data_IF_501773454595
#
_entry.id   IF_501773454595
#
_cell.length_a   1.000
_cell.length_b   1.000
_cell.length_c   1.000
_cell.angle_alpha   90.00
_cell.angle_beta   90.00
_cell.angle_gamma   90.00
#
_symmetry.space_group_name_H-M   'P 1'
#
loop_
_entity.id
_entity.type
_entity.pdbx_description
1 polymer ?
#
# COMPACT_ATOMS: atom_id res chain seq x y z
N UNK A 1 -24.20 9.17 4.87
CA UNK A 1 -22.93 9.55 5.47
C UNK A 1 -22.99 9.10 7.22
N UNK A 2 -21.80 8.94 7.08
CA UNK A 2 -21.38 8.70 8.82
C UNK A 2 -20.99 9.85 9.49
N UNK A 3 -21.62 9.55 10.95
CA UNK A 3 -21.63 10.69 11.49
C UNK A 3 -20.58 11.48 11.49
N UNK A 4 -19.32 11.08 11.26
CA UNK A 4 -17.70 11.87 11.20
C UNK A 4 -18.07 12.65 10.02
N UNK A 5 -18.00 11.71 8.70
CA UNK A 5 -18.36 12.39 7.74
C UNK A 5 -19.73 13.37 7.38
N UNK A 6 -20.71 13.92 8.46
CA UNK A 6 -21.72 14.91 8.50
C UNK A 6 -20.74 15.73 9.28
N UNK A 7 -20.12 15.82 10.22
CA UNK A 7 -19.38 16.55 11.20
C UNK A 7 -17.98 17.51 10.03
N UNK A 8 -17.08 16.50 8.90
CA UNK A 8 -16.64 17.13 7.89
C UNK A 8 -17.39 18.24 7.07
N UNK A 9 -18.51 17.69 6.62
CA UNK A 9 -19.67 18.57 5.87
C UNK A 9 -19.88 19.53 6.50
N UNK A 10 -20.33 19.47 7.62
CA UNK A 10 -20.64 20.78 8.73
C UNK A 10 -19.65 21.60 8.59
N UNK A 11 -18.67 21.40 9.14
CA UNK A 11 -17.27 22.68 8.83
C UNK A 11 -16.80 23.02 7.78
N UNK A 12 -17.06 22.11 7.11
CA UNK A 12 -17.05 23.11 5.48
C UNK A 12 -17.45 24.24 4.81
N UNK A 13 -18.90 23.58 4.89
CA UNK A 13 -19.93 25.06 4.85
C UNK A 13 -20.09 25.60 6.21
N UNK A 14 -20.19 25.72 7.02
CA UNK A 14 -20.37 26.32 8.51
C UNK A 14 -19.24 27.60 8.41
N UNK A 15 -17.62 26.92 8.41
CA UNK A 15 -16.22 27.93 8.78
C UNK A 15 -15.82 28.09 7.48
N UNK A 16 -16.04 27.08 6.35
CA UNK A 16 -15.18 27.46 5.02
C UNK A 16 -16.12 28.18 4.49
N UNK A 17 -17.38 28.28 4.03
CA UNK A 17 -18.34 28.32 3.08
C UNK A 17 -18.61 27.79 2.04
N UNK A 18 -18.19 26.63 2.15
CA UNK A 18 -18.44 25.79 0.46
C UNK A 18 -20.04 26.10 0.54
N UNK A 19 -19.95 25.90 -1.29
CA UNK A 19 -21.44 25.33 -1.40
C UNK A 19 -21.15 23.97 -2.00
N UNK A 20 -22.32 23.28 -1.48
CA UNK A 20 -22.20 21.93 -1.25
C UNK A 20 -23.08 21.55 -2.38
N UNK A 21 -22.87 22.24 -3.54
CA UNK A 21 -23.64 21.70 -5.08
C UNK A 21 -22.55 21.78 -5.47
N UNK A 22 -20.93 22.69 -5.60
CA UNK A 22 -20.09 22.71 -6.08
C UNK A 22 -18.91 21.36 -6.66
N UNK A 23 -18.39 21.92 -7.54
CA UNK A 23 -17.57 20.27 -8.13
C UNK A 23 -16.51 20.13 -6.44
N UNK A 24 -16.00 21.68 -6.57
CA UNK A 24 -15.11 21.80 -5.32
C UNK A 24 -15.01 21.38 -4.10
N UNK A 25 -16.34 21.45 -3.87
CA UNK A 25 -16.89 20.66 -2.38
C UNK A 25 -16.60 19.16 -2.28
N UNK A 26 -17.24 18.70 -3.51
CA UNK A 26 -17.01 17.45 -3.54
C UNK A 26 -15.60 16.47 -3.41
N UNK A 27 -14.49 17.34 -4.88
CA UNK A 27 -13.10 16.97 -4.27
C UNK A 27 -12.67 17.16 -3.26
N UNK A 28 -12.65 18.43 -1.92
CA UNK A 28 -11.92 18.58 -0.60
C UNK A 28 -13.04 17.74 0.30
N UNK A 29 -14.41 17.24 0.20
CA UNK A 29 -15.04 16.19 1.06
C UNK A 29 -14.19 15.12 0.80
N UNK A 30 -14.40 14.35 -0.66
CA UNK A 30 -12.91 13.50 -1.00
C UNK A 30 -11.70 13.24 -0.11
N UNK A 31 -11.09 14.38 -0.06
CA UNK A 31 -9.83 14.42 0.28
C UNK A 31 -9.71 14.43 1.56
N UNK A 32 -11.00 15.17 2.68
CA UNK A 32 -10.81 15.20 3.85
C UNK A 32 -11.11 13.23 4.56
N UNK A 33 -12.33 13.29 3.48
CA UNK A 33 -12.51 11.92 4.34
C UNK A 33 -11.85 10.59 4.38
N UNK A 34 -10.96 10.69 2.93
CA UNK A 34 -9.73 9.84 2.67
C UNK A 34 -8.60 9.92 3.99
N UNK A 35 -8.29 11.36 3.79
CA UNK A 35 -7.33 11.34 5.49
C UNK A 35 -7.78 11.10 6.58
N UNK A 36 -9.11 11.25 6.57
CA UNK A 36 -10.01 10.87 8.12
C UNK A 36 -10.03 9.65 8.61
N UNK A 37 -10.52 8.75 7.47
CA UNK A 37 -11.11 7.71 6.90
C UNK A 37 -9.98 6.85 6.37
N UNK A 38 -8.94 6.69 6.47
CA UNK A 38 -7.80 5.76 5.56
C UNK A 38 -8.09 4.20 5.32
N UNK A 39 -8.79 4.07 6.65
CA UNK A 39 -9.21 2.50 7.27
C UNK A 39 -10.13 2.10 6.22
N UNK A 40 -11.09 2.99 5.58
CA UNK A 40 -12.50 2.65 4.67
C UNK A 40 -12.01 2.86 3.74
N UNK A 41 -10.91 3.64 2.91
CA UNK A 41 -10.57 3.57 1.76
C UNK A 41 -9.45 2.86 1.19
N UNK A 42 -8.78 2.11 2.08
CA UNK A 42 -7.81 1.11 1.75
C UNK A 42 -7.01 0.87 1.02
N UNK A 43 -6.12 1.72 1.19
CA UNK A 43 -4.74 2.13 0.61
C UNK A 43 -4.03 0.59 1.17
N UNK A 44 -4.37 -0.70 0.68
CA UNK A 44 -3.57 -2.02 0.99
C UNK A 44 -2.03 -1.61 0.95
N UNK A 45 -1.35 -1.17 1.64
CA UNK A 45 -0.14 -0.93 2.04
C UNK A 45 0.35 -1.65 2.98
N UNK A 46 0.71 -3.10 2.89
CA UNK A 46 1.35 -3.73 3.81
C UNK A 46 1.64 -2.98 5.17
N UNK A 47 0.95 -4.18 6.05
CA UNK A 47 0.59 -3.86 7.50
C UNK A 47 1.71 -4.53 7.71
N UNK A 48 3.00 -3.92 7.74
CA UNK A 48 3.94 -4.11 8.69
C UNK A 48 3.91 -5.31 9.69
N UNK A 49 4.75 -6.20 9.94
CA UNK A 49 4.51 -7.05 10.99
C UNK A 49 4.21 -6.11 12.18
N UNK A 50 3.38 -6.22 12.28
CA UNK A 50 2.60 -5.87 14.31
C UNK A 50 3.19 -6.49 15.24
N UNK A 51 4.19 -5.87 15.71
CA UNK A 51 4.75 -6.13 16.93
C UNK A 51 4.10 -6.76 17.92
N UNK A 52 4.31 -8.11 18.14
CA UNK A 52 3.74 -9.04 18.72
C UNK A 52 4.21 -8.38 20.34
N UNK A 53 3.16 -8.46 21.05
CA UNK A 53 3.60 -8.19 22.38
C UNK A 53 4.92 -9.04 23.00
N UNK A 54 5.55 -8.48 23.45
CA UNK A 54 6.55 -9.34 23.96
C UNK A 54 6.91 -9.79 24.67
N UNK A 55 5.63 -10.92 24.90
CA UNK A 55 5.67 -12.17 25.58
C UNK A 55 5.31 -13.68 24.75
N UNK A 56 6.21 -13.97 24.32
CA UNK A 56 6.26 -15.24 23.64
C UNK A 56 7.71 -15.85 23.10
N UNK A 57 8.17 -16.52 24.19
CA UNK A 57 9.02 -16.90 24.04
C UNK A 57 9.04 -18.52 23.34
N UNK A 58 9.62 -18.21 21.83
CA UNK A 58 9.29 -20.13 21.27
C UNK A 58 10.63 -19.41 20.34
N UNK A 59 11.39 -19.96 20.03
CA UNK A 59 12.51 -20.34 18.81
C UNK A 59 11.85 -20.26 17.53
N UNK A 60 12.67 -19.35 16.60
CA UNK A 60 12.50 -20.16 15.40
C UNK A 60 14.09 -19.95 15.03
N UNK A 61 14.93 -20.50 15.20
CA UNK A 61 15.88 -20.68 14.61
C UNK A 61 16.00 -21.43 13.59
N UNK A 62 15.81 -20.59 12.36
CA UNK A 62 15.63 -20.84 10.91
C UNK A 62 17.06 -20.05 10.16
N UNK A 63 17.87 -21.25 11.00
CA UNK A 63 18.81 -21.06 9.87
C UNK A 63 18.92 -20.62 8.30
N UNK A 64 19.97 -19.23 8.20
CA UNK A 64 19.99 -18.61 7.27
C UNK A 64 21.58 -18.85 6.41
N UNK A 65 21.72 -20.22 6.43
CA UNK A 65 22.81 -20.53 5.97
C UNK A 65 22.08 -21.04 4.50
N UNK A 66 22.44 -20.53 3.76
CA UNK A 66 22.92 -21.06 2.25
C UNK A 66 21.64 -20.12 1.39
N UNK A 67 20.30 -20.05 1.13
CA UNK A 67 19.67 -20.27 -0.23
C UNK A 67 20.33 -18.64 -0.79
N UNK A 68 21.04 -18.92 -1.98
CA UNK A 68 21.07 -17.92 -2.97
C UNK A 68 20.00 -17.35 -3.93
N UNK A 69 19.71 -16.48 -3.67
CA UNK A 69 18.41 -15.85 -4.09
C UNK A 69 18.53 -14.67 -5.17
N UNK A 70 18.03 -14.94 -6.46
CA UNK A 70 18.71 -13.91 -7.27
C UNK A 70 17.44 -12.88 -7.52
N UNK A 71 17.59 -11.53 -7.13
CA UNK A 71 16.57 -10.56 -7.57
C UNK A 71 16.48 -10.13 -9.09
N UNK A 72 15.76 -10.22 -9.70
CA UNK A 72 15.60 -10.04 -10.94
C UNK A 72 14.56 -8.37 -10.94
N UNK A 73 15.66 -7.04 -11.95
CA UNK A 73 14.93 -5.42 -12.01
C UNK A 73 13.75 -6.03 -13.04
N UNK A 74 13.02 -4.83 -12.68
CA UNK A 74 11.93 -4.45 -13.64
C UNK A 74 12.21 -5.11 -14.85
N UNK A 75 13.31 -4.26 -15.45
CA UNK A 75 13.88 -4.17 -17.33
C UNK A 75 14.25 -5.63 -17.35
N UNK A 76 14.90 -6.98 -16.69
CA UNK A 76 15.03 -8.08 -16.59
C UNK A 76 13.55 -8.84 -17.12
N UNK A 77 12.93 -8.59 -16.15
CA UNK A 77 11.59 -9.20 -15.78
C UNK A 77 11.12 -8.84 -17.59
N UNK A 78 10.89 -7.86 -18.07
CA UNK A 78 10.17 -7.48 -19.44
C UNK A 78 11.71 -8.02 -20.38
N UNK A 79 12.77 -7.93 -20.69
CA UNK A 79 13.22 -8.91 -21.33
C UNK A 79 13.11 -10.08 -21.54
N UNK A 80 13.13 -10.73 -20.45
CA UNK A 80 12.72 -12.15 -20.29
C UNK A 80 11.20 -12.50 -20.81
N UNK A 81 10.65 -11.90 -20.87
CA UNK A 81 8.99 -11.68 -21.51
C UNK A 81 8.93 -11.86 -22.81
N UNK A 82 9.63 -10.79 -23.08
CA UNK A 82 10.10 -10.29 -24.67
C UNK A 82 10.46 -11.74 -25.73
N UNK A 83 11.66 -12.61 -25.03
CA UNK A 83 11.86 -13.19 -25.66
C UNK A 83 11.81 -14.84 -24.99
N UNK A 84 10.27 -14.63 -24.50
CA UNK A 84 9.30 -15.72 -24.24
C UNK A 84 9.84 -17.09 -23.44
N UNK A 85 11.45 -16.28 -22.30
CA UNK A 85 11.97 -17.24 -21.76
C UNK A 85 11.45 -17.23 -20.49
N UNK A 86 11.45 -18.33 -19.79
CA UNK A 86 10.68 -18.18 -17.93
C UNK A 86 12.05 -17.73 -17.68
N UNK A 87 11.75 -16.87 -16.20
CA UNK A 87 12.44 -15.89 -14.82
C UNK A 87 13.49 -16.97 -14.89
N UNK A 88 13.08 -18.10 -14.52
CA UNK A 88 13.88 -18.94 -13.96
C UNK A 88 15.67 -19.40 -14.77
N UNK A 89 15.18 -19.40 -16.10
CA UNK A 89 16.24 -19.36 -16.89
C UNK A 89 16.75 -18.34 -17.10
N UNK A 90 15.91 -17.17 -17.57
CA UNK A 90 16.72 -15.81 -17.30
C UNK A 90 17.81 -15.61 -15.94
N UNK A 91 16.91 -15.60 -14.94
CA UNK A 91 17.98 -15.29 -14.02
C UNK A 91 19.18 -16.14 -13.89
N UNK A 92 19.98 -17.24 -13.99
CA UNK A 92 20.75 -18.00 -14.60
C UNK A 92 21.94 -17.78 -15.22
N UNK A 93 21.28 -16.91 -16.32
CA UNK A 93 22.52 -15.89 -17.23
C UNK A 93 22.95 -14.66 -16.69
N UNK A 94 21.80 -13.81 -15.85
CA UNK A 94 22.06 -12.39 -15.52
C UNK A 94 23.07 -12.89 -14.09
N UNK A 95 23.57 -13.64 -13.50
CA UNK A 95 24.37 -13.99 -12.12
C UNK A 95 26.04 -14.16 -12.78
N UNK A 96 26.78 -13.72 -13.97
CA UNK A 96 27.75 -13.74 -14.30
C UNK A 96 28.66 -12.59 -14.56
#
# INVERSE_FOLDING_TARGET
MTYAAFGIHRQMIEEEGFDPTSDEYYNELDRRVRTEFPQKFGSSKDKGPRVASAESTASKSSTKKGRRTVKLTPSQIQIAKRLNVPLEEYAKYVKE
#
